data_IF_646903604115
#
_entry.id   IF_646903604115
#
_cell.length_a   1.000
_cell.length_b   1.000
_cell.length_c   1.000
_cell.angle_alpha   90.00
_cell.angle_beta   90.00
_cell.angle_gamma   90.00
#
_symmetry.space_group_name_H-M   'P 1'
#
loop_
_entity.id
_entity.type
_entity.pdbx_description
1 polymer ?
#
# COMPACT_ATOMS: atom_id res chain seq x y z
N UNK A 1 -0.71 16.36 -30.73
CA UNK A 1 -1.29 16.30 -29.35
C UNK A 1 0.08 15.72 -28.97
N UNK A 2 1.21 16.21 -28.02
CA UNK A 2 2.45 15.97 -27.54
C UNK A 2 1.98 14.35 -26.55
N UNK A 3 2.17 13.60 -26.38
CA UNK A 3 2.52 12.07 -25.77
C UNK A 3 2.48 13.03 -24.03
N UNK A 4 0.96 12.88 -23.40
CA UNK A 4 1.69 12.78 -21.65
C UNK A 4 2.23 11.75 -21.28
N UNK A 5 3.80 12.44 -20.65
CA UNK A 5 4.57 11.30 -19.97
C UNK A 5 3.54 10.78 -18.65
N UNK A 6 2.97 9.34 -18.98
CA UNK A 6 2.49 8.76 -17.76
C UNK A 6 3.52 7.88 -16.88
N UNK A 7 3.94 8.77 -15.95
CA UNK A 7 4.62 8.25 -14.89
C UNK A 7 3.97 8.70 -13.78
N UNK A 8 2.52 8.74 -13.60
CA UNK A 8 1.48 9.37 -12.75
C UNK A 8 1.09 8.01 -11.14
N UNK A 9 1.50 8.62 -10.17
CA UNK A 9 1.51 7.81 -9.06
C UNK A 9 0.07 7.62 -8.83
N UNK A 10 -0.88 7.20 -9.53
CA UNK A 10 -2.10 6.66 -9.38
C UNK A 10 -2.85 6.67 -8.03
N UNK A 11 -3.54 6.41 -7.32
CA UNK A 11 -3.92 5.94 -6.25
C UNK A 11 -5.22 4.52 -7.09
N UNK A 12 -4.44 3.31 -6.36
CA UNK A 12 -4.86 2.48 -7.39
C UNK A 12 -6.68 1.94 -7.21
N UNK A 13 -7.21 2.63 -5.70
CA UNK A 13 -8.79 2.14 -5.89
C UNK A 13 -9.61 3.15 -6.15
N UNK A 14 -8.95 4.83 -6.50
CA UNK A 14 -10.11 5.58 -6.90
C UNK A 14 -9.62 6.20 -8.39
N UNK A 15 -8.59 5.32 -8.78
CA UNK A 15 -7.68 5.51 -10.08
C UNK A 15 -7.68 7.15 -10.82
N UNK A 16 -7.23 8.21 -9.36
CA UNK A 16 -6.92 9.69 -9.45
C UNK A 16 -5.56 9.95 -9.10
N UNK A 17 -5.38 10.58 -9.81
CA UNK A 17 -3.65 10.97 -9.26
C UNK A 17 -3.19 11.33 -7.91
N UNK A 18 -2.33 10.63 -7.58
CA UNK A 18 -1.87 11.12 -6.29
C UNK A 18 -0.59 12.50 -6.37
N UNK A 19 -1.26 13.69 -6.24
CA UNK A 19 -0.17 14.87 -6.39
C UNK A 19 0.84 14.41 -4.99
N UNK A 20 1.65 15.81 -5.14
CA UNK A 20 2.75 15.79 -4.25
C UNK A 20 1.91 16.31 -2.98
N UNK A 21 1.08 17.13 -3.13
CA UNK A 21 0.07 17.47 -2.18
C UNK A 21 -0.38 16.50 -1.36
N UNK A 22 -0.95 15.68 -2.10
CA UNK A 22 -2.23 14.24 -1.94
C UNK A 22 -1.68 13.87 -0.30
N UNK A 23 -2.33 13.31 0.59
CA UNK A 23 -2.24 12.75 1.77
C UNK A 23 -2.09 11.28 1.24
N UNK A 24 -1.21 10.75 0.64
CA UNK A 24 -1.01 9.25 0.51
C UNK A 24 -0.37 8.27 0.71
N UNK A 25 -0.67 6.65 0.79
CA UNK A 25 0.69 5.79 1.43
C UNK A 25 0.95 4.86 0.26
N UNK A 26 1.87 4.22 0.22
CA UNK A 26 2.74 3.37 -0.48
C UNK A 26 2.57 1.83 -0.15
N UNK A 27 2.19 0.96 -0.35
CA UNK A 27 1.94 -0.55 0.24
C UNK A 27 2.96 -0.98 0.12
N UNK A 28 3.46 -1.89 0.80
CA UNK A 28 4.54 -2.61 1.36
C UNK A 28 4.88 -3.89 0.06
N UNK A 29 3.61 -4.07 -0.08
CA UNK A 29 3.84 -5.69 -0.54
C UNK A 29 3.10 -5.76 -2.07
N UNK A 30 2.35 -4.52 -2.60
CA UNK A 30 1.65 -4.27 -3.90
C UNK A 30 2.46 -3.21 -4.69
N UNK A 31 3.19 -2.37 -3.69
CA UNK A 31 3.71 -1.36 -4.54
C UNK A 31 3.37 -0.15 -4.76
N UNK A 32 1.86 0.39 -4.65
CA UNK A 32 0.94 0.78 -5.44
C UNK A 32 0.79 2.18 -4.41
N UNK A 33 0.39 2.89 -4.99
CA UNK A 33 -0.14 3.99 -4.30
C UNK A 33 -1.43 3.99 -3.87
N UNK A 34 -2.09 4.68 -2.30
CA UNK A 34 -3.11 4.88 -2.15
C UNK A 34 -3.89 6.37 -1.59
N UNK A 35 -4.56 7.03 -1.93
CA UNK A 35 -5.34 7.94 -0.78
C UNK A 35 -5.18 7.58 0.55
N UNK A 36 -5.19 8.32 1.49
CA UNK A 36 -5.39 8.07 3.02
C UNK A 36 -7.23 8.08 3.40
N UNK A 37 -7.55 8.56 2.31
CA UNK A 37 -8.93 8.26 2.40
C UNK A 37 -10.06 7.11 2.13
N UNK A 38 -9.26 6.93 0.36
CA UNK A 38 -9.41 5.35 -0.19
C UNK A 38 -9.43 4.78 0.69
N UNK A 39 -8.46 4.24 1.62
CA UNK A 39 -7.81 3.19 2.35
C UNK A 39 -8.76 3.26 4.35
N UNK A 40 -9.52 4.73 4.37
CA UNK A 40 -10.05 4.95 5.69
C UNK A 40 -9.00 5.04 6.15
N UNK A 41 -7.99 5.16 5.96
CA UNK A 41 -6.89 5.72 7.48
C UNK A 41 -6.92 6.99 8.17
N UNK A 42 -7.40 7.15 9.01
CA UNK A 42 -7.35 8.78 9.74
C UNK A 42 -5.43 9.47 9.49
N UNK A 43 -6.12 10.89 9.35
CA UNK A 43 -5.02 12.03 9.86
C UNK A 43 -4.26 11.41 10.87
N UNK A 44 -4.27 11.18 11.26
CA UNK A 44 -3.88 9.92 12.86
C UNK A 44 -2.64 9.41 12.58
N UNK A 45 -3.66 8.26 12.52
CA UNK A 45 -2.79 6.97 11.66
C UNK A 45 -1.61 7.66 10.44
N UNK A 46 -1.81 8.38 9.80
CA UNK A 46 -1.10 9.12 8.66
C UNK A 46 0.11 9.45 9.52
N UNK A 47 -0.12 10.54 10.42
CA UNK A 47 1.08 11.04 11.12
C UNK A 47 1.87 10.41 11.87
N UNK A 48 0.97 9.53 12.45
CA UNK A 48 1.71 8.41 12.82
C UNK A 48 2.78 7.31 12.42
N UNK A 49 2.20 7.38 11.01
CA UNK A 49 3.32 6.23 10.29
C UNK A 49 4.40 7.18 9.60
N UNK A 50 4.16 8.46 9.59
CA UNK A 50 4.47 9.52 8.97
C UNK A 50 6.78 9.67 9.93
N UNK A 51 5.86 9.80 11.35
CA UNK A 51 6.76 10.04 12.39
C UNK A 51 7.66 8.40 12.47
N UNK A 52 7.12 7.51 12.23
CA UNK A 52 7.48 6.06 13.19
C UNK A 52 8.79 5.85 11.73
N UNK A 53 9.92 5.18 12.39
CA UNK A 53 11.17 4.30 11.26
C UNK A 53 10.57 3.49 10.56
N UNK A 54 11.28 2.89 10.07
CA UNK A 54 11.29 1.46 8.77
C UNK A 54 10.56 1.08 9.42
N UNK A 55 10.77 0.75 11.09
CA UNK A 55 9.69 -0.27 11.92
C UNK A 55 8.28 -1.06 11.45
N UNK A 56 7.90 0.07 11.24
CA UNK A 56 6.15 -0.03 10.73
C UNK A 56 5.97 0.48 9.10
N UNK A 57 5.99 -0.97 8.62
CA UNK A 57 5.08 -0.82 7.35
C UNK A 57 3.45 -0.79 6.90
N UNK A 58 2.99 0.20 6.29
CA UNK A 58 1.53 -0.06 5.86
C UNK A 58 1.45 -0.78 4.58
N UNK A 59 0.26 -2.00 4.58
CA UNK A 59 -0.48 -2.02 3.12
C UNK A 59 -1.84 -1.66 3.38
N UNK A 60 -2.19 -2.16 2.17
CA UNK A 60 -3.74 -1.31 1.47
C UNK A 60 -4.39 -2.17 2.02
N UNK A 61 -5.56 -2.15 1.58
CA UNK A 61 -6.91 -3.06 2.02
C UNK A 61 -7.02 -4.54 1.55
N UNK A 62 -6.75 -4.15 0.40
CA UNK A 62 -6.70 -4.74 -0.88
C UNK A 62 -5.57 -5.88 -0.14
N UNK A 63 -4.33 -5.83 -0.03
CA UNK A 63 -3.33 -7.16 0.80
C UNK A 63 -3.45 -7.14 2.07
N UNK A 64 -4.46 -6.53 2.64
CA UNK A 64 -4.37 -6.85 4.75
C UNK A 64 -5.52 -8.40 4.35
N UNK A 65 -5.87 -8.46 3.15
CA UNK A 65 -6.71 -9.87 2.91
C UNK A 65 -5.49 -11.20 1.97
N UNK A 66 -4.68 -10.65 1.31
CA UNK A 66 -3.61 -11.49 0.95
C UNK A 66 -2.42 -11.90 1.42
N UNK A 67 -1.97 -10.84 2.19
CA UNK A 67 -0.67 -11.10 3.15
C UNK A 67 -1.37 -12.36 3.76
N UNK A 68 -2.19 -12.56 4.82
CA UNK A 68 -2.63 -13.45 5.73
C UNK A 68 -2.68 -14.93 4.83
N UNK A 69 -3.04 -15.16 3.62
CA UNK A 69 -3.28 -16.25 2.85
C UNK A 69 -1.65 -16.43 2.53
N UNK A 70 -0.84 -15.54 1.40
CA UNK A 70 0.05 -15.94 0.98
C UNK A 70 1.36 -16.27 2.48
N UNK A 71 1.13 -15.76 3.62
CA UNK A 71 1.88 -15.56 4.67
C UNK A 71 1.56 -16.96 5.06
N UNK A 72 0.58 -17.31 4.91
CA UNK A 72 -0.15 -19.03 5.73
C UNK A 72 0.53 -20.08 4.38
N UNK A 73 0.22 -19.84 3.28
CA UNK A 73 0.84 -20.89 2.08
C UNK A 73 1.98 -20.69 2.56
N UNK A 74 3.13 -19.70 2.95
CA UNK A 74 4.94 -20.12 2.86
C UNK A 74 5.07 -20.56 4.03
N UNK A 75 4.30 -20.36 5.31
CA UNK A 75 4.38 -21.13 6.44
C UNK A 75 3.80 -22.85 6.24
N UNK A 76 2.76 -23.16 5.56
CA UNK A 76 2.24 -24.23 5.18
C UNK A 76 3.63 -24.66 4.50
N UNK A 77 4.16 -24.24 3.57
CA UNK A 77 5.29 -25.05 2.31
C UNK A 77 6.46 -25.32 2.95
N UNK A 78 6.98 -24.75 4.27
CA UNK A 78 7.96 -25.47 5.32
C UNK A 78 7.55 -26.36 5.88
N UNK A 79 6.20 -26.84 5.99
CA UNK A 79 6.04 -28.03 6.80
C UNK A 79 6.57 -29.64 6.13
N UNK A 80 7.17 -29.47 4.68
CA UNK A 80 6.63 -30.43 4.05
C UNK A 80 8.52 -31.52 3.82
N UNK A 81 9.36 -30.77 4.42
CA UNK A 81 10.25 -31.35 4.69
C UNK A 81 10.76 -32.04 5.58
N UNK A 82 10.08 -32.92 6.16
CA UNK A 82 10.61 -34.89 6.49
C UNK A 82 10.56 -34.99 5.94
#
# INVERSE_FOLDING_TARGET
>A
MPPRKSNLNNCDECKKDVGSEDKALVCCVCEKWFHINCQRVTLEDYKFLAKSDDSIQWYCKGCRGASLKLFKMLTLVSKRQD
#
